data_IF_365000076729
#
_entry.id   IF_365000076729
#
_cell.length_a   1.000
_cell.length_b   1.000
_cell.length_c   1.000
_cell.angle_alpha   90.00
_cell.angle_beta   90.00
_cell.angle_gamma   90.00
#
_symmetry.space_group_name_H-M   'P 1'
#
loop_
_entity.id
_entity.type
_entity.pdbx_description
1 polymer ?
#
# COMPACT_ATOMS: atom_id res chain seq x y z
N UNK A 1 73.14 -57.34 7.68
CA UNK A 1 73.65 -55.70 7.76
C UNK A 1 73.28 -55.58 6.02
N UNK A 2 74.00 -56.06 4.79
CA UNK A 2 73.43 -55.08 3.42
C UNK A 2 71.92 -55.72 3.15
N UNK A 3 71.69 -56.50 3.49
CA UNK A 3 70.59 -57.28 3.42
C UNK A 3 69.35 -56.50 4.02
N UNK A 4 69.51 -56.45 5.22
CA UNK A 4 68.55 -55.52 6.07
C UNK A 4 68.47 -53.98 6.20
N UNK A 5 69.56 -53.49 5.35
CA UNK A 5 69.44 -51.53 4.95
C UNK A 5 68.63 -52.24 3.51
N UNK A 6 68.91 -52.98 2.81
CA UNK A 6 67.74 -52.72 1.52
C UNK A 6 66.09 -53.31 1.31
N UNK A 7 66.01 -54.01 2.75
CA UNK A 7 65.16 -54.51 3.40
C UNK A 7 63.95 -53.04 4.07
N UNK A 8 64.85 -52.46 5.20
CA UNK A 8 64.56 -50.93 5.57
C UNK A 8 64.16 -49.70 4.65
N UNK A 9 65.47 -49.75 3.35
CA UNK A 9 64.85 -48.90 2.78
C UNK A 9 63.72 -49.06 1.68
N UNK A 10 63.67 -50.32 1.15
CA UNK A 10 62.29 -50.70 0.78
C UNK A 10 60.85 -49.93 0.93
N UNK A 11 60.67 -50.65 2.49
CA UNK A 11 60.04 -50.14 3.54
C UNK A 11 59.81 -48.88 4.03
N UNK A 12 61.38 -48.09 3.73
CA UNK A 12 60.65 -46.53 3.66
C UNK A 12 60.15 -46.16 2.50
N UNK A 13 60.61 -46.51 1.36
CA UNK A 13 60.22 -46.22 -0.16
C UNK A 13 58.33 -46.31 0.02
N UNK A 14 58.24 -47.49 0.36
CA UNK A 14 56.39 -48.38 0.44
C UNK A 14 55.50 -47.08 1.05
N UNK A 15 56.04 -46.74 2.31
CA UNK A 15 55.63 -45.97 3.43
C UNK A 15 55.55 -44.56 2.33
N UNK A 16 56.49 -43.66 2.35
CA UNK A 16 56.91 -42.58 1.42
C UNK A 16 55.36 -42.61 0.75
N UNK A 17 55.43 -43.48 -0.20
CA UNK A 17 55.11 -44.14 -1.51
C UNK A 17 53.50 -43.43 -0.88
N UNK A 18 53.00 -44.33 0.13
CA UNK A 18 51.83 -44.09 0.24
C UNK A 18 51.06 -42.52 1.52
N UNK A 19 52.21 -42.42 2.49
CA UNK A 19 51.88 -41.23 2.58
C UNK A 19 51.69 -39.98 1.16
N UNK A 20 52.54 -39.83 0.33
CA UNK A 20 52.52 -38.94 -0.37
C UNK A 20 51.10 -38.92 -1.22
N UNK A 21 50.29 -39.89 -1.01
CA UNK A 21 49.04 -40.20 -1.83
C UNK A 21 48.15 -39.92 -1.08
N UNK A 22 48.35 -40.24 0.57
CA UNK A 22 47.52 -39.65 1.13
C UNK A 22 47.22 -38.22 1.39
N UNK A 23 48.68 -37.42 1.74
CA UNK A 23 48.98 -36.04 1.23
C UNK A 23 48.13 -35.53 0.25
N UNK A 24 48.33 -36.09 -0.60
CA UNK A 24 47.76 -35.56 -2.49
C UNK A 24 45.63 -35.32 -1.93
N UNK A 25 45.68 -36.49 -1.81
CA UNK A 25 44.16 -36.50 -1.25
C UNK A 25 43.64 -35.81 0.02
N UNK A 26 44.08 -36.02 0.62
CA UNK A 26 43.99 -34.71 2.08
C UNK A 26 44.05 -33.48 1.34
N UNK A 27 44.79 -32.80 0.62
CA UNK A 27 45.67 -31.58 0.03
C UNK A 27 44.28 -31.10 -1.15
N UNK A 28 43.65 -32.15 -1.99
CA UNK A 28 43.05 -32.53 -3.11
C UNK A 28 41.43 -32.28 -1.83
N UNK A 29 40.95 -32.71 -1.10
CA UNK A 29 39.96 -32.72 -0.13
C UNK A 29 39.84 -31.25 0.33
N UNK A 30 41.13 -30.74 0.96
CA UNK A 30 41.16 -29.33 1.42
C UNK A 30 41.28 -28.20 0.43
N UNK A 31 41.18 -28.68 -0.95
CA UNK A 31 41.03 -26.99 -1.92
C UNK A 31 39.81 -27.50 -2.27
N UNK A 32 39.01 -28.47 -2.67
CA UNK A 32 37.91 -28.20 -2.53
C UNK A 32 36.98 -27.84 -1.48
N UNK A 33 36.87 -28.06 -0.21
CA UNK A 33 36.51 -27.23 0.51
C UNK A 33 36.44 -26.07 0.51
N UNK A 34 38.25 -25.59 0.75
CA UNK A 34 38.57 -23.81 0.41
C UNK A 34 37.63 -23.29 -1.05
N UNK A 35 37.24 -23.84 -2.25
CA UNK A 35 36.57 -23.81 -3.50
C UNK A 35 35.40 -23.32 -2.61
N UNK A 36 34.82 -24.24 -2.17
CA UNK A 36 33.10 -24.60 -1.88
C UNK A 36 32.62 -22.86 -0.38
N UNK A 37 33.55 -22.94 0.36
CA UNK A 37 33.82 -22.05 1.29
C UNK A 37 33.68 -20.70 0.42
N UNK A 38 34.77 -20.14 -0.37
CA UNK A 38 34.67 -19.10 -1.02
C UNK A 38 33.35 -18.52 -1.71
N UNK A 39 33.20 -19.73 -2.27
CA UNK A 39 31.87 -19.65 -3.12
C UNK A 39 30.57 -19.60 -2.59
N UNK A 40 30.29 -19.85 -0.73
CA UNK A 40 29.40 -19.70 -0.44
C UNK A 40 29.42 -18.28 0.42
N UNK A 41 30.50 -18.09 0.44
CA UNK A 41 31.19 -16.57 0.85
C UNK A 41 31.13 -15.34 -0.07
N UNK A 42 31.16 -15.62 -1.30
CA UNK A 42 30.49 -14.63 -2.21
C UNK A 42 29.13 -14.38 -2.38
N UNK A 43 28.33 -15.86 -2.33
CA UNK A 43 26.66 -16.04 -2.39
C UNK A 43 26.53 -15.16 -0.80
N UNK A 44 26.70 -15.26 -0.09
CA UNK A 44 26.14 -14.80 0.89
C UNK A 44 26.47 -13.01 1.48
N UNK A 45 27.73 -12.75 0.70
CA UNK A 45 28.05 -11.15 0.67
C UNK A 45 26.78 -10.40 -0.30
N UNK A 46 26.67 -11.74 -1.75
CA UNK A 46 25.76 -10.68 -2.47
C UNK A 46 24.68 -10.72 -1.82
N UNK A 47 24.01 -11.60 -1.31
CA UNK A 47 22.63 -11.59 -0.60
C UNK A 47 22.48 -10.01 0.18
N UNK A 48 24.00 -10.32 1.45
CA UNK A 48 23.86 -9.15 2.11
C UNK A 48 23.35 -7.82 1.42
N UNK A 49 24.51 -7.82 0.38
CA UNK A 49 24.55 -6.58 -0.44
C UNK A 49 22.84 -5.96 -0.59
N UNK A 50 22.56 -6.97 -1.40
CA UNK A 50 21.09 -6.44 -2.00
C UNK A 50 20.17 -6.48 -0.66
N UNK A 51 20.22 -6.74 0.56
CA UNK A 51 19.68 -6.71 1.29
C UNK A 51 19.25 -5.78 1.77
N UNK A 52 20.74 -5.29 1.86
CA UNK A 52 20.82 -3.62 2.33
C UNK A 52 20.31 -2.44 1.28
N UNK A 53 20.82 -2.92 0.18
CA UNK A 53 20.24 -2.15 -0.77
C UNK A 53 18.34 -2.02 -1.09
N UNK A 54 17.50 -2.98 -0.51
CA UNK A 54 15.99 -3.23 -0.90
C UNK A 54 16.07 -2.24 0.54
N UNK A 55 16.56 -2.66 1.95
CA UNK A 55 16.03 -1.98 2.98
C UNK A 55 16.29 -0.19 2.83
N UNK A 56 17.34 0.05 2.03
CA UNK A 56 17.34 1.59 2.04
C UNK A 56 16.41 1.75 0.76
N UNK A 57 16.30 1.37 -0.61
CA UNK A 57 15.02 1.64 -0.88
C UNK A 57 13.83 1.58 -0.65
N UNK A 58 13.23 0.85 0.67
CA UNK A 58 12.05 0.29 1.04
C UNK A 58 11.90 1.53 2.35
N UNK A 59 13.17 1.77 2.97
CA UNK A 59 12.91 3.19 3.83
C UNK A 59 12.73 4.91 2.99
N UNK A 60 13.48 4.98 1.74
CA UNK A 60 13.43 5.88 1.28
C UNK A 60 11.54 6.23 0.66
N UNK A 61 11.17 5.12 0.32
CA UNK A 61 9.52 4.55 -0.20
C UNK A 61 8.41 4.77 1.21
N UNK A 62 8.97 4.80 2.04
CA UNK A 62 8.20 4.44 3.42
C UNK A 62 8.47 5.89 4.09
N UNK A 63 9.05 6.91 3.99
CA UNK A 63 9.14 8.50 4.44
C UNK A 63 8.61 8.84 2.86
N UNK A 64 8.74 8.71 1.63
CA UNK A 64 7.48 9.57 0.77
C UNK A 64 6.50 8.97 0.51
N UNK A 65 5.75 7.76 0.96
CA UNK A 65 4.52 7.44 1.78
C UNK A 65 3.43 8.52 3.05
N UNK A 66 5.09 8.68 4.26
CA UNK A 66 4.60 9.22 5.24
C UNK A 66 3.86 10.61 4.72
N UNK A 67 5.30 11.14 4.04
CA UNK A 67 4.87 12.79 3.45
C UNK A 67 3.71 12.82 2.68
N UNK A 68 3.13 11.79 1.95
CA UNK A 68 2.34 12.09 1.01
C UNK A 68 0.89 11.83 1.99
N UNK A 69 0.77 10.47 2.62
CA UNK A 69 -0.22 10.31 3.73
C UNK A 69 -0.78 11.62 4.53
N UNK A 70 0.75 12.33 5.08
CA UNK A 70 0.48 13.73 6.06
C UNK A 70 0.11 14.54 5.20
N UNK A 71 0.26 15.06 4.52
CA UNK A 71 -0.48 16.13 3.35
C UNK A 71 -2.27 15.62 2.99
N UNK A 72 -2.17 14.93 2.65
CA UNK A 72 -3.50 14.16 2.52
C UNK A 72 -4.57 14.30 3.29
N UNK A 73 -3.88 13.41 4.41
CA UNK A 73 -4.35 13.85 6.13
C UNK A 73 -5.15 15.30 6.19
N UNK A 74 -3.88 15.93 6.38
CA UNK A 74 -4.45 17.48 6.59
C UNK A 74 -4.97 18.06 5.78
N UNK A 75 -5.41 17.95 4.23
CA UNK A 75 -6.52 18.27 3.43
C UNK A 75 -7.75 17.81 3.65
N UNK A 76 -7.77 16.78 4.04
CA UNK A 76 -9.31 15.86 4.56
C UNK A 76 -9.06 16.27 6.03
N UNK A 77 -8.63 16.78 7.05
CA UNK A 77 -8.60 17.14 8.30
C UNK A 77 -9.52 18.66 7.98
N UNK A 78 -9.14 19.13 7.24
CA UNK A 78 -10.10 20.70 7.08
C UNK A 78 -11.29 20.58 6.31
N UNK A 79 -11.30 19.90 5.51
CA UNK A 79 -12.70 19.28 4.55
C UNK A 79 -13.22 18.85 5.36
N UNK A 80 -13.12 17.45 6.30
CA UNK A 80 -14.00 16.40 6.73
C UNK A 80 -15.10 17.48 7.41
N UNK A 81 -14.43 18.43 8.56
CA UNK A 81 -15.42 18.76 9.54
C UNK A 81 -16.69 19.52 8.82
N UNK A 82 -16.32 20.35 7.92
CA UNK A 82 -17.27 21.35 6.88
C UNK A 82 -17.87 20.33 6.47
N UNK A 83 -17.97 19.38 5.99
CA UNK A 83 -18.53 18.32 5.52
C UNK A 83 -19.74 17.61 6.43
N UNK A 84 -19.34 16.87 7.58
CA UNK A 84 -20.05 16.75 9.03
C UNK A 84 -21.14 17.92 9.24
N UNK A 85 -20.74 18.79 9.63
CA UNK A 85 -21.49 19.90 9.78
C UNK A 85 -22.98 20.00 9.02
N UNK A 86 -22.27 20.09 7.44
CA UNK A 86 -23.16 20.52 6.49
C UNK A 86 -24.40 19.20 6.69
N UNK A 87 -23.75 17.82 6.54
CA UNK A 87 -24.50 16.53 6.86
C UNK A 87 -25.41 16.70 8.13
N UNK A 88 -24.27 17.06 9.12
CA UNK A 88 -25.44 17.01 10.09
C UNK A 88 -26.55 18.58 10.10
N UNK A 89 -26.32 19.56 9.54
CA UNK A 89 -27.31 20.84 9.04
C UNK A 89 -28.73 20.42 8.65
N UNK A 90 -27.89 19.25 7.29
CA UNK A 90 -28.96 18.47 6.35
C UNK A 90 -30.06 17.65 7.30
N UNK A 91 -29.43 16.96 8.20
CA UNK A 91 -30.21 16.12 8.94
C UNK A 91 -31.04 16.48 9.90
N UNK A 92 -30.79 18.01 10.49
CA UNK A 92 -31.73 18.74 11.41
C UNK A 92 -32.89 19.16 10.32
N UNK A 93 -32.93 19.51 9.43
CA UNK A 93 -34.53 19.65 8.58
C UNK A 93 -35.25 18.72 8.31
N UNK A 94 -36.50 19.27 9.43
CA UNK A 94 -37.50 18.63 9.53
C UNK A 94 -38.62 18.58 8.20
N UNK A 95 -39.29 17.42 8.52
CA UNK A 95 -40.40 17.12 6.90
C UNK A 95 -41.11 18.49 7.01
N UNK A 96 -41.72 19.10 7.99
CA UNK A 96 -42.71 20.16 8.22
C UNK A 96 -42.12 21.70 7.98
N UNK A 97 -40.84 21.96 7.58
CA UNK A 97 -40.17 22.75 6.40
C UNK A 97 -40.49 22.64 5.19
N UNK A 98 -39.84 21.47 4.54
CA UNK A 98 -40.43 20.56 3.05
C UNK A 98 -41.86 21.27 2.75
N UNK A 99 -42.53 21.13 3.78
CA UNK A 99 -44.02 21.09 3.24
C UNK A 99 -44.47 22.50 3.55
N UNK A 100 -43.90 23.26 4.17
CA UNK A 100 -43.97 24.90 4.13
C UNK A 100 -43.40 25.33 2.55
N UNK A 101 -42.48 25.04 2.02
CA UNK A 101 -41.52 25.23 1.18
C UNK A 101 -42.53 25.04 -0.16
N UNK A 102 -43.12 23.57 0.15
CA UNK A 102 -44.16 22.99 -1.61
C UNK A 102 -45.16 24.09 -1.06
N UNK A 103 -45.81 24.46 -0.11
CA UNK A 103 -46.89 25.40 -0.10
C UNK A 103 -47.15 26.48 -0.76
N UNK A 104 -45.71 27.23 -0.85
CA UNK A 104 -45.57 28.87 -1.43
C UNK A 104 -45.88 28.02 -3.22
N UNK A 105 -46.31 29.21 -3.52
CA UNK A 105 -47.06 28.99 -5.40
C UNK A 105 -45.53 29.64 -5.99
N UNK A 106 -44.70 30.85 -5.22
CA UNK A 106 -43.70 31.10 -5.56
C UNK A 106 -42.47 31.07 -4.95
N UNK A 107 -41.49 30.27 -4.59
CA UNK A 107 -40.39 30.11 -4.13
C UNK A 107 -39.31 31.56 -3.32
N UNK A 108 -39.08 32.03 -2.63
CA UNK A 108 -37.60 32.54 -2.80
C UNK A 108 -36.60 32.35 -4.47
N UNK A 109 -35.98 33.22 -4.97
CA UNK A 109 -35.27 32.90 -5.69
C UNK A 109 -34.02 32.05 -5.43
N UNK A 110 -33.47 32.24 -4.22
CA UNK A 110 -32.16 31.64 -3.20
C UNK A 110 -33.00 29.91 -3.30
N UNK A 111 -33.80 30.45 -2.73
CA UNK A 111 -34.43 28.88 -2.13
C UNK A 111 -35.05 27.87 -3.54
N UNK A 112 -35.63 28.60 -4.55
CA UNK A 112 -35.87 27.99 -5.89
C UNK A 112 -34.06 27.64 -6.58
N UNK A 113 -33.05 28.45 -6.45
CA UNK A 113 -31.44 27.91 -7.04
C UNK A 113 -31.04 26.66 -6.40
N UNK A 114 -31.57 26.71 -4.94
CA UNK A 114 -30.79 26.06 -4.24
C UNK A 114 -31.21 24.60 -4.76
N UNK A 115 -32.67 24.38 -4.62
CA UNK A 115 -33.28 23.38 -4.64
C UNK A 115 -32.79 23.00 -6.18
N UNK A 116 -32.72 23.29 -7.17
CA UNK A 116 -32.66 23.02 -8.35
C UNK A 116 -31.12 22.86 -8.63
N UNK A 117 -29.80 22.96 -8.27
CA UNK A 117 -28.93 22.56 -7.83
C UNK A 117 -28.86 20.96 -7.46
N UNK A 118 -29.78 21.18 -5.91
CA UNK A 118 -29.53 19.89 -5.28
C UNK A 118 -30.31 18.67 -6.48
N UNK A 119 -31.25 19.09 -7.34
CA UNK A 119 -32.03 17.76 -8.04
C UNK A 119 -31.62 17.69 -9.08
N UNK A 120 -30.05 18.59 -9.78
CA UNK A 120 -28.96 18.30 -10.82
C UNK A 120 -28.31 17.47 -10.30
N UNK A 121 -27.92 17.61 -9.10
CA UNK A 121 -26.71 16.93 -8.60
C UNK A 121 -27.61 15.12 -8.02
N UNK A 122 -28.35 15.35 -7.90
CA UNK A 122 -29.28 14.20 -7.79
C UNK A 122 -29.72 13.40 -8.96
N UNK A 123 -29.00 13.70 -10.17
CA UNK A 123 -29.58 13.21 -11.33
C UNK A 123 -30.73 13.46 -12.27
N UNK A 124 -31.28 14.27 -11.51
CA UNK A 124 -32.84 14.73 -11.86
C UNK A 124 -32.74 16.36 -12.50
N UNK A 125 -32.10 16.68 -13.46
CA UNK A 125 -32.45 17.57 -14.94
C UNK A 125 -33.72 18.23 -15.04
N UNK A 126 -34.09 18.43 -13.97
CA UNK A 126 -35.54 19.49 -13.54
C UNK A 126 -35.52 20.63 -13.35
N UNK A 127 -35.79 21.97 -13.99
CA UNK A 127 -36.19 23.63 -13.39
C UNK A 127 -37.44 23.83 -13.58
N UNK A 128 -38.85 23.14 -13.59
CA UNK A 128 -39.93 23.14 -13.12
C UNK A 128 -40.08 22.56 -11.67
N UNK A 129 -40.67 24.09 -11.36
CA UNK A 129 -41.26 23.86 -9.98
C UNK A 129 -42.01 22.89 -9.39
N UNK A 130 -42.85 22.67 -10.48
CA UNK A 130 -44.09 21.68 -10.35
C UNK A 130 -43.08 20.05 -10.00
N UNK A 131 -42.08 19.34 -10.81
CA UNK A 131 -41.39 18.56 -10.88
C UNK A 131 -40.60 18.58 -9.26
N UNK A 132 -39.62 19.75 -9.08
CA UNK A 132 -39.17 20.02 -7.62
C UNK A 132 -39.45 19.54 -6.71
N UNK A 133 -40.87 19.89 -6.89
CA UNK A 133 -42.20 20.30 -5.78
C UNK A 133 -42.34 18.33 -5.44
N UNK A 134 -42.57 17.04 -6.15
CA UNK A 134 -42.46 16.39 -6.78
C UNK A 134 -41.22 15.49 -5.72
N UNK A 135 -40.10 15.88 -5.90
CA UNK A 135 -39.11 15.18 -5.74
C UNK A 135 -38.16 15.42 -3.68
N UNK A 136 -38.57 17.45 -3.53
CA UNK A 136 -38.83 17.00 -2.27
C UNK A 136 -39.65 16.92 -1.12
N UNK A 137 -40.50 15.98 -1.63
CA UNK A 137 -41.78 14.95 -1.19
C UNK A 137 -41.34 13.66 -0.67
N UNK A 138 -40.42 13.53 -1.53
CA UNK A 138 -40.25 11.97 -1.43
C UNK A 138 -39.75 11.85 0.47
N UNK A 139 -39.65 10.36 0.40
CA UNK A 139 -39.71 10.41 2.10
C UNK A 139 -37.92 10.02 1.98
N UNK A 140 -37.25 9.20 1.43
CA UNK A 140 -35.91 9.22 1.16
C UNK A 140 -35.37 10.58 0.74
N UNK A 141 -35.62 11.63 0.04
CA UNK A 141 -35.29 13.01 -0.07
C UNK A 141 -33.73 13.70 1.20
N UNK A 142 -34.32 13.69 2.20
CA UNK A 142 -33.26 13.54 3.00
C UNK A 142 -32.35 13.18 3.28
N UNK A 143 -32.23 11.57 3.42
CA UNK A 143 -31.32 10.63 3.10
C UNK A 143 -30.52 10.46 2.07
N UNK A 144 -31.04 10.62 1.01
CA UNK A 144 -30.25 10.74 -0.14
C UNK A 144 -29.35 11.86 -0.48
N UNK A 145 -29.98 12.68 0.10
CA UNK A 145 -28.69 13.74 0.41
C UNK A 145 -27.77 13.58 1.90
N UNK A 146 -28.21 13.30 2.39
CA UNK A 146 -26.81 12.81 3.63
C UNK A 146 -26.24 11.64 3.37
N UNK A 147 -26.34 10.95 2.05
CA UNK A 147 -26.00 9.51 1.59
C UNK A 147 -25.28 10.22 0.41
N UNK A 148 -25.36 10.92 0.15
CA UNK A 148 -24.83 11.41 -1.23
C UNK A 148 -23.21 11.63 -1.40
N UNK A 149 -22.89 10.65 -2.08
CA UNK A 149 -21.35 10.52 -2.72
C UNK A 149 -20.54 11.93 -3.58
N UNK A 150 -19.73 12.76 -3.47
CA UNK A 150 -19.20 13.72 -4.27
C UNK A 150 -18.41 12.81 -5.11
N UNK A 151 -18.31 11.57 -5.29
CA UNK A 151 -17.64 10.96 -6.25
C UNK A 151 -19.04 10.46 -7.62
N UNK A 152 -19.92 10.42 -7.18
CA UNK A 152 -21.07 10.80 -8.19
C UNK A 152 -21.40 11.51 -9.15
N UNK A 153 -20.58 12.65 -8.75
CA UNK A 153 -20.66 14.19 -9.65
C UNK A 153 -19.48 13.77 -10.80
N UNK A 154 -20.09 13.36 -11.35
CA UNK A 154 -19.43 13.22 -13.01
C UNK A 154 -19.09 14.35 -14.03
#
# INVERSE_FOLDING_TARGET
KIKETVDQVEELRRDLRIKSQELEVKNAAANDKLKKMVKDQQEAEKKKVMSQEIQEQLHKQQEGIADKQMSVKEDLDKVEPAVIEAQNAVKSIKKQHLVEVRSMANPPAAVKLALESICLLLGESTTDWKQIRSIIMRENFIPTIVNFSAEEIR
#
